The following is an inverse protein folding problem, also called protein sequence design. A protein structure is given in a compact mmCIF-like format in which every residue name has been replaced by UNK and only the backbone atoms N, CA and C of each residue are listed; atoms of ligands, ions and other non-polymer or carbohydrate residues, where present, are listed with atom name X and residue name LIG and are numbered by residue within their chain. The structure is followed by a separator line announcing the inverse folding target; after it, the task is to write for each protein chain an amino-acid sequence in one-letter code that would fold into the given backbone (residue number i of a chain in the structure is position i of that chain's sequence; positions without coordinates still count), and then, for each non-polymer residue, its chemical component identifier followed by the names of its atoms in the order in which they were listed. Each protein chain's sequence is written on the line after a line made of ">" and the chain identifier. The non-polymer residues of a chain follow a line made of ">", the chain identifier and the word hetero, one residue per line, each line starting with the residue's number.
data_IF_374097844346
#
_entry.id   IF_374097844346
#
_cell.length_a   1.000
_cell.length_b   1.000
_cell.length_c   1.000
_cell.angle_alpha   90.00
_cell.angle_beta   90.00
_cell.angle_gamma   90.00
#
_symmetry.space_group_name_H-M   'P 1'
#
loop_
_entity.id
_entity.type
_entity.pdbx_description
1 polymer ?
#
# COMPACT_ATOMS: atom_id res chain seq x y z
N UNK A 1 -3.22 -6.03 11.01
CA UNK A 1 -2.57 -7.34 9.84
C UNK A 1 -0.95 -6.65 9.61
N UNK A 2 -0.26 -5.85 10.54
CA UNK A 2 0.95 -5.64 10.73
C UNK A 2 2.11 -6.35 11.07
N UNK A 3 1.31 -7.23 12.45
CA UNK A 3 1.40 -7.75 13.85
C UNK A 3 2.56 -8.77 13.26
N UNK A 4 2.87 -9.08 12.13
CA UNK A 4 4.24 -10.17 11.83
C UNK A 4 5.43 -9.19 11.67
N UNK A 5 5.07 -7.91 11.70
CA UNK A 5 7.04 -6.58 11.87
C UNK A 5 6.93 -6.33 13.57
N UNK A 6 6.02 -7.07 14.09
CA UNK A 6 6.18 -6.25 15.89
C UNK A 6 7.67 -6.45 16.56
N UNK A 7 8.13 -7.56 16.21
CA UNK A 7 9.49 -7.52 16.99
C UNK A 7 10.56 -6.30 16.11
N UNK A 8 10.28 -6.26 15.08
CA UNK A 8 11.62 -5.61 14.43
C UNK A 8 10.58 -4.51 13.11
N UNK A 9 10.58 -3.13 13.09
CA UNK A 9 9.73 -2.71 12.44
C UNK A 9 10.25 -1.62 12.17
N UNK A 10 9.96 -0.58 11.07
CA UNK A 10 10.41 0.92 10.72
C UNK A 10 9.08 1.67 10.98
N UNK A 11 8.00 0.89 11.16
CA UNK A 11 6.92 1.32 11.32
C UNK A 11 6.36 2.27 12.62
N UNK A 12 5.48 2.97 13.58
CA UNK A 12 4.94 2.96 14.37
C UNK A 12 3.80 2.24 14.91
N UNK A 13 3.74 2.68 16.19
CA UNK A 13 1.80 1.65 16.52
C UNK A 13 1.06 2.60 15.41
N UNK A 14 0.94 4.18 15.56
CA UNK A 14 -0.38 4.64 14.95
C UNK A 14 -0.24 4.56 13.33
N UNK A 15 1.01 4.61 12.94
CA UNK A 15 1.40 3.50 11.24
C UNK A 15 0.66 2.86 11.39
N UNK A 16 0.60 1.72 11.99
CA UNK A 16 0.06 0.33 12.03
C UNK A 16 -1.59 0.81 12.00
N UNK A 17 -2.19 1.14 12.56
CA UNK A 17 -3.60 1.22 12.88
C UNK A 17 -4.33 2.15 11.64
N UNK A 18 -3.21 3.37 11.52
CA UNK A 18 -3.51 3.90 10.19
C UNK A 18 -3.56 3.32 8.94
N UNK A 19 -3.12 2.43 8.42
CA UNK A 19 -2.96 1.33 7.26
C UNK A 19 -4.11 0.50 7.50
N UNK A 20 -4.68 0.39 8.15
CA UNK A 20 -6.07 -0.38 7.87
C UNK A 20 -7.63 0.64 8.27
N UNK A 21 -7.26 2.13 7.80
CA UNK A 21 -8.09 3.42 7.62
C UNK A 21 -8.50 3.66 6.11
N UNK A 22 -9.43 3.67 5.62
CA UNK A 22 -10.01 4.36 4.33
C UNK A 22 -9.67 6.02 4.28
N UNK A 23 -8.67 6.72 3.55
CA UNK A 23 -8.53 8.00 3.57
C UNK A 23 -7.36 8.22 4.69
N UNK A 24 -6.68 7.33 5.06
CA UNK A 24 -6.20 7.83 6.90
C UNK A 24 -4.59 8.67 6.42
N UNK A 25 -4.55 9.11 6.89
CA UNK A 25 -3.42 9.78 7.12
C UNK A 25 -2.11 10.18 6.83
N UNK A 26 -1.81 8.66 6.01
CA UNK A 26 -0.96 8.33 5.43
C UNK A 26 -0.24 8.90 4.12
N UNK A 27 -1.75 8.63 3.44
CA UNK A 27 -1.74 9.01 1.75
C UNK A 27 -2.87 9.65 1.56
N UNK A 28 -4.24 9.76 2.43
CA UNK A 28 -5.46 10.40 2.38
C UNK A 28 -6.43 9.28 1.17
N UNK A 29 -5.82 8.07 0.71
CA UNK A 29 -6.10 6.98 -0.20
C UNK A 29 -7.66 6.47 0.08
N UNK A 30 -8.43 6.76 -0.84
CA UNK A 30 -9.61 6.06 -0.91
C UNK A 30 -9.79 5.00 -1.95
N UNK A 31 -9.61 3.42 -1.51
CA UNK A 31 -9.48 2.26 -1.96
C UNK A 31 -11.06 2.50 -2.46
N UNK A 32 -11.77 2.87 -2.04
CA UNK A 32 -13.76 2.84 -3.08
C UNK A 32 -13.59 3.51 -3.76
N UNK A 33 -12.40 3.98 -4.23
CA UNK A 33 -12.92 5.43 -5.48
C UNK A 33 -13.60 4.81 -7.28
N UNK A 34 -14.11 3.69 -6.92
CA UNK A 34 -14.99 3.19 -8.29
C UNK A 34 -16.09 2.56 -7.41
N UNK A 35 -16.52 2.49 -6.17
CA UNK A 35 -17.69 1.75 -5.68
C UNK A 35 -16.90 0.98 -4.32
N UNK A 36 -17.35 0.00 -3.56
CA UNK A 36 -16.94 -0.16 -2.50
C UNK A 36 -16.29 -1.53 -2.75
N UNK A 37 -15.11 -1.42 -2.90
CA UNK A 37 -13.61 -2.69 -2.95
C UNK A 37 -14.32 -3.59 -1.93
N UNK A 38 -13.96 -5.31 -2.62
CA UNK A 38 -14.15 -6.19 -2.06
C UNK A 38 -13.18 -6.50 -0.68
N UNK A 39 -13.45 -7.23 0.03
CA UNK A 39 -12.68 -7.39 1.47
C UNK A 39 -11.26 -8.03 1.53
N UNK A 40 -11.74 -9.04 0.38
CA UNK A 40 -10.38 -9.97 0.23
C UNK A 40 -9.13 -9.03 -0.80
N UNK A 41 -9.73 -8.37 -1.72
CA UNK A 41 -8.78 -7.68 -2.28
C UNK A 41 -7.89 -6.37 -1.30
N UNK A 42 -8.89 -5.67 -0.61
CA UNK A 42 -8.37 -4.63 0.69
C UNK A 42 -7.72 -5.19 1.12
N UNK A 43 -7.69 -6.31 1.65
CA UNK A 43 -6.83 -6.83 2.59
C UNK A 43 -5.50 -6.80 2.21
N UNK A 44 -4.95 -6.78 0.93
CA UNK A 44 -3.97 -6.99 0.10
C UNK A 44 -3.40 -5.78 0.14
N UNK A 45 -4.17 -4.49 -0.15
CA UNK A 45 -3.74 -3.42 0.00
C UNK A 45 -3.08 -3.18 1.40
N UNK A 46 -3.90 -3.52 2.51
CA UNK A 46 -3.60 -3.25 3.61
C UNK A 46 -2.40 -3.96 3.81
N UNK A 47 -1.70 -5.09 3.62
CA UNK A 47 -0.78 -5.54 3.39
C UNK A 47 0.41 -5.12 3.05
N UNK A 48 0.34 -4.92 1.51
CA UNK A 48 1.36 -4.10 0.76
C UNK A 48 1.72 -2.43 1.53
N UNK A 49 0.78 -2.12 2.21
CA UNK A 49 0.93 -1.07 3.33
C UNK A 49 2.02 -1.42 4.23
N UNK A 50 1.40 -2.38 5.33
CA UNK A 50 2.65 -2.88 6.15
C UNK A 50 3.55 -3.07 5.39
N UNK A 51 4.05 -3.59 5.00
CA UNK A 51 5.13 -3.97 3.77
C UNK A 51 5.95 -3.24 3.83
N UNK A 52 5.14 -1.77 3.18
CA UNK A 52 5.79 -0.54 2.48
C UNK A 52 6.52 0.14 3.72
N UNK A 53 5.52 0.25 4.81
CA UNK A 53 5.74 1.27 5.80
C UNK A 53 6.59 0.32 7.15
N UNK A 54 6.21 -1.15 7.35
CA UNK A 54 6.79 -1.94 8.51
C UNK A 54 8.32 -2.47 7.94
N UNK A 55 8.47 -2.79 6.89
CA UNK A 55 9.64 -4.17 6.43
C UNK A 55 10.71 -3.11 6.88
N UNK A 56 11.86 -3.43 7.79
CA UNK A 56 13.13 -2.91 7.58
C UNK A 56 14.14 -4.27 6.90
N UNK A 57 13.44 -4.47 5.71
CA UNK A 57 14.61 -5.78 4.79
C UNK A 57 14.36 -5.17 3.44
N UNK A 58 13.94 -4.23 3.36
CA UNK A 58 13.81 -3.50 2.02
C UNK A 58 14.74 -2.28 1.23
N UNK A 59 15.52 -2.61 2.30
CA UNK A 59 16.92 -2.20 2.36
C UNK A 59 17.84 -2.36 0.81
N UNK A 60 17.77 -3.05 0.28
CA UNK A 60 18.43 -3.72 -1.21
C UNK A 60 17.77 -3.30 -2.44
N UNK A 61 16.43 -2.56 -2.39
CA UNK A 61 15.42 -2.16 -3.75
C UNK A 61 15.22 -0.72 -3.03
N UNK A 62 15.89 0.05 -2.17
CA UNK A 62 16.01 1.10 -1.94
C UNK A 62 16.59 2.21 -3.22
N UNK A 63 15.61 3.12 -3.58
CA UNK A 63 16.42 3.96 -4.72
C UNK A 63 15.67 5.58 -4.11
N UNK A 64 16.72 6.57 -4.36
CA UNK A 64 16.44 7.93 -4.34
C UNK A 64 15.20 8.40 -5.40
N UNK A 65 14.19 9.48 -4.35
CA UNK A 65 12.94 9.43 -5.27
C UNK A 65 12.96 11.21 -5.46
N UNK A 66 12.80 11.46 -6.77
CA UNK A 66 12.09 12.55 -7.49
C UNK A 66 10.94 13.03 -7.02
N UNK A 67 10.36 13.24 -5.57
CA UNK A 67 9.21 13.81 -5.33
C UNK A 67 9.25 14.69 -3.90
N UNK A 68 8.44 15.86 -3.51
CA UNK A 68 7.94 16.55 -2.82
C UNK A 68 7.85 15.87 -1.29
N UNK A 69 7.34 14.88 -1.12
CA UNK A 69 7.29 13.86 -0.16
C UNK A 69 7.59 12.99 0.42
N UNK A 70 8.33 12.04 -0.25
CA UNK A 70 9.57 11.48 0.17
C UNK A 70 10.93 11.58 -0.59
N UNK A 71 11.95 11.13 -0.15
CA UNK A 71 13.45 11.24 -0.48
C UNK A 71 13.89 10.28 -1.32
N UNK A 72 13.51 9.00 -0.47
CA UNK A 72 13.32 7.58 -1.59
C UNK A 72 12.39 6.68 -1.55
N UNK A 73 12.38 5.79 -2.09
CA UNK A 73 11.35 4.39 -2.41
C UNK A 73 12.34 3.48 -2.74
N UNK A 74 10.96 2.30 -2.78
CA UNK A 74 11.49 1.35 -3.10
C UNK A 74 11.27 0.80 -4.62
N UNK A 75 11.58 0.33 -5.38
CA UNK A 75 11.80 -0.44 -6.87
C UNK A 75 12.47 -1.86 -7.50
N UNK A 76 11.30 -2.29 -8.36
CA UNK A 76 11.65 -4.21 -8.25
C UNK A 76 11.79 -4.78 -7.26
N UNK A 77 11.05 -4.91 -5.88
CA UNK A 77 11.09 -5.76 -4.97
C UNK A 77 10.99 -6.82 -5.82
N UNK A 78 11.11 -7.92 -5.77
CA UNK A 78 10.90 -9.20 -5.66
C UNK A 78 10.11 -10.15 -5.05
N UNK A 79 8.63 -9.60 -5.39
CA UNK A 79 7.36 -10.23 -4.92
C UNK A 79 7.04 -11.59 -5.30
N UNK A 80 7.01 -12.40 -4.79
CA UNK A 80 6.61 -13.63 -4.51
C UNK A 80 5.81 -13.90 -5.35
N UNK A 81 5.76 -14.86 -6.62
CA UNK A 81 4.76 -15.20 -7.84
C UNK A 81 3.32 -15.60 -7.10
N UNK A 82 3.34 -15.81 -6.05
CA UNK A 82 1.92 -16.54 -5.01
C UNK A 82 1.34 -15.64 -4.61
N UNK A 83 1.96 -14.27 -3.98
CA UNK A 83 1.43 -13.34 -3.52
C UNK A 83 1.03 -12.38 -4.32
N UNK A 84 1.63 -11.99 -5.47
CA UNK A 84 1.01 -10.96 -7.05
C UNK A 84 0.09 -11.62 -7.37
N UNK A 85 0.31 -13.23 -7.56
CA UNK A 85 -1.00 -14.02 -7.98
C UNK A 85 -2.74 -14.25 -7.22
N UNK A 86 -2.44 -14.28 -6.06
CA UNK A 86 -3.01 -14.29 -4.85
C UNK A 86 -4.11 -13.14 -4.71
N UNK A 87 -3.61 -11.52 -5.05
CA UNK A 87 -3.90 -10.54 -5.17
C UNK A 87 -4.58 -10.33 -6.36
N UNK A 88 -3.77 -10.34 -7.48
CA UNK A 88 -4.49 -10.65 -8.45
C UNK A 88 -5.94 -11.05 -8.02
N UNK A 89 -6.06 -12.38 -8.25
CA UNK A 89 -7.48 -13.06 -8.17
C UNK A 89 -8.73 -12.67 -6.96
N UNK A 90 -8.08 -12.33 -5.93
CA UNK A 90 -8.68 -11.63 -4.85
C UNK A 90 -9.23 -10.29 -5.31
N UNK A 91 -9.26 -9.70 -6.20
CA UNK A 91 -9.23 -8.12 -6.73
C UNK A 91 -9.87 -8.43 -8.18
N UNK A 92 -10.44 -9.68 -8.23
CA UNK A 92 -11.07 -10.01 -9.87
C UNK A 92 -12.35 -9.25 -9.99
N UNK A 93 -12.83 -9.07 -9.12
CA UNK A 93 -14.72 -8.68 -8.68
C UNK A 93 -14.49 -7.00 -8.38
N UNK A 94 -13.36 -6.46 -8.13
CA UNK A 94 -13.19 -5.08 -7.89
C UNK A 94 -12.77 -4.38 -9.33
N UNK A 95 -13.29 -3.30 -9.13
CA UNK A 95 -13.05 -1.79 -10.31
C UNK A 95 -12.18 -0.48 -9.42
N UNK A 96 -11.47 -0.08 -10.90
CA UNK A 96 -10.97 0.83 -10.79
C UNK A 96 -10.91 1.63 -11.96
N UNK A 97 -10.45 2.80 -12.14
CA UNK A 97 -10.34 3.66 -13.13
C UNK A 97 -8.76 3.98 -13.83
N UNK A 98 -8.24 3.57 -13.25
CA UNK A 98 -6.46 3.70 -13.47
C UNK A 98 -6.16 3.20 -13.07
N UNK A 99 -4.74 2.73 -13.86
CA UNK A 99 -3.69 1.46 -14.11
C UNK A 99 -2.68 2.10 -13.14
N UNK A 100 -2.22 3.09 -12.78
CA UNK A 100 -1.29 3.87 -12.01
C UNK A 100 -2.14 4.58 -11.15
N UNK A 101 -2.17 4.25 -9.40
CA UNK A 101 -2.14 4.39 -8.61
C UNK A 101 -1.42 5.72 -7.57
N UNK A 102 -0.20 5.69 -8.42
CA UNK A 102 0.39 6.63 -7.58
C UNK A 102 0.91 8.39 -8.29
N UNK A 103 -0.16 8.30 -9.78
CA UNK A 103 -0.62 9.98 -10.07
C UNK A 103 -1.67 10.05 -11.03
N UNK A 104 -1.70 11.26 -10.88
CA UNK A 104 -3.34 11.49 -11.64
C UNK A 104 -4.15 11.00 -11.17
N UNK A 105 -5.00 11.19 -9.76
CA UNK A 105 -5.70 11.14 -9.13
C UNK A 105 -6.28 12.96 -9.06
N UNK A 106 -7.31 13.14 -9.03
CA UNK A 106 -8.22 14.30 -8.45
C UNK A 106 -8.38 14.14 -6.88
N UNK A 107 -7.57 15.10 -6.21
CA UNK A 107 -7.55 15.71 -5.04
C UNK A 107 -8.32 16.86 -4.23
N UNK A 108 -9.31 17.27 -5.51
CA UNK A 108 -9.74 18.63 -4.88
C UNK A 108 -10.49 18.36 -3.21
N UNK A 109 -11.66 16.86 -3.25
CA UNK A 109 -12.42 16.83 -1.79
C UNK A 109 -11.53 16.52 -0.71
N UNK A 110 -9.84 16.79 -0.67
CA UNK A 110 -9.57 16.11 0.26
C UNK A 110 -8.90 14.41 -0.64
#
# INVERSE_FOLDING_TARGET
>A
QCTPWKENACCTANTSVQAHQDQSYLYNFNWDHCGVMPEKCKRHFIQDTCLYECSPNLGPWIKPADSSWRKERILHVPLCWEDCEQWWEDCRDAVTCKVNWHKGWNWTTG
#
